data_IF_317591782645
#
_entry.id   IF_317591782645
#
_cell.length_a   1.000
_cell.length_b   1.000
_cell.length_c   1.000
_cell.angle_alpha   90.00
_cell.angle_beta   90.00
_cell.angle_gamma   90.00
#
_symmetry.space_group_name_H-M   'P 1'
#
loop_
_entity.id
_entity.type
_entity.pdbx_description
1 polymer ?
#
# COMPACT_ATOMS: atom_id res chain seq x y z
N UNK A 1 -10.68 13.18 18.91
CA UNK A 1 -9.60 14.00 17.94
C UNK A 1 -10.45 14.19 16.84
N UNK A 2 -10.36 15.13 16.32
CA UNK A 2 -10.44 15.66 15.07
C UNK A 2 -9.39 15.31 14.28
N UNK A 3 -9.22 14.80 13.21
CA UNK A 3 -8.08 14.98 12.62
C UNK A 3 -8.60 15.45 10.85
N UNK A 4 -8.01 17.13 10.61
CA UNK A 4 -8.43 17.73 9.15
C UNK A 4 -7.30 17.20 8.27
N UNK A 5 -7.67 16.76 7.25
CA UNK A 5 -7.02 16.18 5.94
C UNK A 5 -7.64 16.86 4.64
N UNK A 6 -6.40 17.07 4.11
CA UNK A 6 -6.50 18.04 2.80
C UNK A 6 -6.74 16.69 1.55
N UNK A 7 -7.69 16.98 0.68
CA UNK A 7 -7.91 15.90 -0.36
C UNK A 7 -6.92 15.40 -1.29
N UNK A 8 -5.73 16.69 -1.46
CA UNK A 8 -5.27 16.68 -1.99
C UNK A 8 -3.62 16.02 -1.22
N UNK A 9 -3.52 15.97 0.31
CA UNK A 9 -2.83 14.96 0.88
C UNK A 9 -2.84 13.88 0.71
N UNK A 10 -4.52 13.38 1.05
CA UNK A 10 -4.97 12.19 0.64
C UNK A 10 -4.31 11.28 -0.52
N UNK A 11 -4.96 12.20 -1.89
CA UNK A 11 -4.19 11.86 -3.07
C UNK A 11 -2.86 11.59 -3.54
N UNK A 12 -1.89 12.38 -2.42
CA UNK A 12 -0.31 12.17 -2.52
C UNK A 12 -0.09 10.76 -1.92
N UNK A 13 -0.92 10.68 -1.09
CA UNK A 13 -0.75 9.28 -0.07
C UNK A 13 -0.94 8.31 -0.67
N UNK A 14 -2.14 8.13 -1.06
CA UNK A 14 -2.09 6.99 -2.24
C UNK A 14 -1.37 6.87 -3.71
N UNK A 15 -0.69 8.51 -4.33
CA UNK A 15 0.38 8.06 -5.47
C UNK A 15 1.62 7.57 -4.84
N UNK A 16 1.97 7.98 -3.47
CA UNK A 16 3.49 7.32 -2.83
C UNK A 16 3.29 6.25 -2.85
N UNK A 17 2.31 5.18 -2.00
CA UNK A 17 1.81 4.08 -1.83
C UNK A 17 2.08 3.16 -3.39
N UNK A 18 1.24 3.60 -4.43
CA UNK A 18 1.36 2.67 -5.97
C UNK A 18 2.44 2.90 -6.44
N UNK A 19 3.37 3.99 -6.31
CA UNK A 19 4.77 4.29 -6.88
C UNK A 19 5.72 3.28 -5.92
N UNK A 20 5.33 3.12 -4.45
CA UNK A 20 6.18 2.41 -3.48
C UNK A 20 6.33 0.84 -4.04
N UNK A 21 5.04 0.11 -4.44
CA UNK A 21 4.73 -1.14 -4.80
C UNK A 21 5.45 -1.22 -6.22
N UNK A 22 5.33 -0.18 -7.06
CA UNK A 22 5.57 -0.59 -8.19
C UNK A 22 7.58 -0.73 -8.23
N UNK A 23 7.69 0.30 -7.20
CA UNK A 23 9.47 0.11 -6.97
C UNK A 23 9.72 -1.36 -6.29
N UNK A 24 8.86 -1.68 -5.38
CA UNK A 24 8.72 -3.21 -4.43
C UNK A 24 9.21 -4.30 -5.65
N UNK A 25 7.96 -4.07 -6.56
CA UNK A 25 8.03 -5.25 -7.65
C UNK A 25 8.93 -5.19 -8.67
N UNK A 26 9.58 -4.36 -8.95
CA UNK A 26 10.41 -3.84 -10.15
C UNK A 26 12.17 -4.10 -9.16
N UNK A 27 12.32 -4.46 -7.81
CA UNK A 27 13.41 -4.60 -7.18
C UNK A 27 14.08 -5.86 -7.30
N UNK A 28 15.33 -5.92 -7.84
CA UNK A 28 15.91 -7.30 -7.97
C UNK A 28 15.95 -8.21 -6.73
N UNK A 29 16.47 -7.57 -5.44
CA UNK A 29 16.31 -8.21 -4.16
C UNK A 29 14.98 -9.10 -3.59
N UNK A 30 13.99 -8.28 -4.87
CA UNK A 30 12.77 -8.75 -4.49
C UNK A 30 11.70 -9.75 -5.88
N UNK A 31 12.92 -10.29 -6.14
CA UNK A 31 12.58 -10.80 -7.69
C UNK A 31 11.67 -12.47 -7.14
N UNK A 32 12.24 -13.17 -5.88
CA UNK A 32 11.31 -14.12 -5.43
C UNK A 32 9.94 -13.89 -5.41
N UNK A 33 9.17 -12.40 -5.07
CA UNK A 33 7.83 -12.51 -4.95
C UNK A 33 7.64 -13.17 -6.71
N UNK A 34 8.01 -12.76 -7.52
CA UNK A 34 7.71 -13.68 -8.82
C UNK A 34 7.27 -14.93 -8.89
N UNK A 35 7.41 -15.86 -7.76
CA UNK A 35 7.03 -17.53 -7.69
C UNK A 35 6.66 -17.21 -7.00
N UNK A 36 6.20 -16.49 -5.98
CA UNK A 36 5.31 -16.78 -5.01
C UNK A 36 3.84 -16.47 -5.43
N UNK A 37 3.04 -15.62 -6.20
CA UNK A 37 1.94 -15.65 -6.54
C UNK A 37 1.86 -16.03 -8.41
N UNK A 38 1.24 -16.89 -8.91
CA UNK A 38 0.61 -17.24 -9.92
C UNK A 38 0.34 -16.44 -10.99
N UNK A 39 0.16 -14.65 -11.10
CA UNK A 39 -0.17 -13.79 -11.94
C UNK A 39 1.15 -13.18 -11.94
N UNK A 40 1.33 -12.30 -12.83
CA UNK A 40 2.32 -11.17 -13.50
C UNK A 40 1.92 -10.11 -12.45
N UNK A 41 3.11 -9.59 -11.47
CA UNK A 41 3.22 -8.33 -10.19
C UNK A 41 2.59 -7.23 -11.16
N UNK A 42 3.39 -7.61 -12.67
CA UNK A 42 3.22 -6.19 -13.07
C UNK A 42 1.44 -5.97 -14.04
N UNK A 43 0.75 -6.74 -13.77
CA UNK A 43 -0.74 -6.93 -14.72
C UNK A 43 -1.64 -6.83 -13.25
N UNK A 44 -1.28 -6.61 -11.96
CA UNK A 44 -1.82 -6.52 -10.81
C UNK A 44 -2.27 -4.95 -11.08
N UNK A 45 -3.94 -4.94 -10.54
CA UNK A 45 -4.38 -3.55 -10.48
C UNK A 45 -4.08 -3.38 -8.92
N UNK A 46 -4.01 -2.21 -8.63
CA UNK A 46 -4.19 -1.13 -7.56
C UNK A 46 -4.76 -0.61 -7.33
N UNK A 47 -6.24 -1.23 -6.20
CA UNK A 47 -7.29 -0.22 -5.66
C UNK A 47 -7.33 0.73 -4.41
N UNK A 48 -7.66 1.65 -4.34
CA UNK A 48 -7.67 2.61 -3.48
C UNK A 48 -8.26 1.45 -2.61
N UNK A 49 -8.21 2.23 -1.20
CA UNK A 49 -8.72 1.01 0.39
C UNK A 49 -9.09 1.73 1.42
N UNK A 50 -7.88 1.92 2.13
CA UNK A 50 -7.93 2.85 3.48
C UNK A 50 -6.91 3.75 3.77
N UNK A 51 -6.74 4.61 4.31
CA UNK A 51 -6.00 4.90 5.33
C UNK A 51 -6.37 5.17 6.81
N UNK A 52 -4.95 4.34 7.61
CA UNK A 52 -4.78 4.26 8.98
C UNK A 52 -3.73 4.76 9.76
N UNK A 53 -4.39 5.46 11.03
CA UNK A 53 -3.56 5.85 12.12
C UNK A 53 -3.52 4.86 13.14
N UNK A 54 -1.98 4.43 12.96
CA UNK A 54 -1.91 3.03 14.23
C UNK A 54 -0.76 4.17 15.45
N UNK A 55 -1.05 3.90 16.61
CA UNK A 55 -0.33 4.14 18.06
C UNK A 55 0.38 2.82 18.44
N UNK A 56 1.58 3.34 18.61
CA UNK A 56 2.27 2.37 19.53
C UNK A 56 2.05 2.56 21.11
N UNK A 57 1.51 1.69 22.07
CA UNK A 57 1.37 1.26 23.29
C UNK A 57 2.77 2.31 23.84
N UNK A 58 3.81 1.59 23.45
CA UNK A 58 5.13 1.82 24.07
C UNK A 58 5.92 3.07 23.25
N UNK A 59 5.76 4.03 22.22
CA UNK A 59 6.04 5.01 21.89
C UNK A 59 5.36 6.06 22.36
N UNK A 60 5.46 6.73 23.11
CA UNK A 60 4.60 7.91 23.44
C UNK A 60 5.15 9.14 22.47
N UNK A 61 4.47 9.68 21.98
CA UNK A 61 4.40 10.48 20.37
C UNK A 61 4.71 10.12 19.30
N UNK A 62 4.91 8.75 18.79
CA UNK A 62 4.26 8.66 17.67
C UNK A 62 3.81 7.78 16.71
N UNK A 63 2.70 8.41 15.90
CA UNK A 63 1.87 7.04 15.06
C UNK A 63 2.47 7.30 13.35
N UNK A 64 2.11 6.07 13.56
CA UNK A 64 2.15 5.36 11.79
C UNK A 64 1.09 5.53 10.88
N UNK A 65 1.28 6.29 10.16
CA UNK A 65 -0.03 6.09 8.77
C UNK A 65 0.44 5.49 7.54
N UNK A 66 -0.86 4.31 8.19
CA UNK A 66 -0.59 3.17 6.59
C UNK A 66 -1.83 3.39 5.90
N UNK A 67 -0.67 3.67 4.75
CA UNK A 67 -1.97 3.44 3.56
C UNK A 67 -2.05 1.97 2.86
N UNK A 68 -3.34 1.76 2.33
CA UNK A 68 -3.57 0.40 2.25
C UNK A 68 -4.33 0.33 0.87
N UNK A 69 -3.59 -0.59 -0.14
CA UNK A 69 -3.91 -0.52 -1.29
C UNK A 69 -4.31 -2.13 -1.07
N UNK A 70 -5.26 -2.33 -2.22
CA UNK A 70 -6.37 -3.75 -2.56
C UNK A 70 -5.92 -4.02 -4.03
N UNK A 71 -4.90 -5.13 -3.99
CA UNK A 71 -4.44 -6.12 -5.00
C UNK A 71 -5.44 -6.76 -6.10
N UNK A 72 -6.13 -6.68 -7.81
CA UNK A 72 -6.75 -7.11 -8.12
C UNK A 72 -6.38 -8.00 -9.31
N UNK A 73 -6.15 -8.91 -9.46
CA UNK A 73 -6.40 -9.98 -10.73
C UNK A 73 -7.64 -10.51 -10.88
N UNK A 74 -7.47 -10.46 -12.28
CA UNK A 74 -8.43 -11.16 -13.38
C UNK A 74 -10.02 -10.67 -12.35
N UNK A 75 -10.24 -9.44 -11.98
CA UNK A 75 -11.42 -8.91 -11.39
C UNK A 75 -11.50 -9.56 -9.93
N UNK A 76 -10.48 -10.44 -9.60
CA UNK A 76 -10.86 -10.61 -7.80
C UNK A 76 -9.56 -10.10 -7.30
N UNK A 77 -9.85 -9.97 -5.68
CA UNK A 77 -8.85 -9.39 -5.42
C UNK A 77 -7.70 -11.08 -4.46
N UNK A 78 -6.91 -10.44 -4.57
CA UNK A 78 -5.44 -11.21 -4.43
C UNK A 78 -4.71 -11.35 -3.40
N UNK A 79 -5.05 -9.61 -2.37
CA UNK A 79 -4.55 -9.30 -1.53
C UNK A 79 -4.27 -8.05 -1.52
N UNK A 80 -3.31 -7.62 -0.16
CA UNK A 80 -3.36 -6.06 -0.21
C UNK A 80 -1.77 -5.96 0.02
N UNK A 81 -1.28 -4.63 0.01
CA UNK A 81 0.16 -4.02 0.02
C UNK A 81 -0.43 -2.39 1.19
N UNK A 82 0.53 -2.44 1.75
CA UNK A 82 0.73 -1.34 3.03
C UNK A 82 1.89 -1.04 2.26
N UNK A 83 1.83 0.49 2.68
CA UNK A 83 2.41 1.16 2.46
C UNK A 83 2.44 2.32 3.90
#
# INVERSE_FOLDING_TARGET
MNIEVNEQYLALLYHNAKQSYKECISNEDNGFLKGEVSVHLESILLIENNIKIVFHKNISYNYLLEVSLKLYADDKEIGKYIY
#
